data_IF_768924526529
#
_entry.id   IF_768924526529
#
_cell.length_a   1.000
_cell.length_b   1.000
_cell.length_c   1.000
_cell.angle_alpha   90.00
_cell.angle_beta   90.00
_cell.angle_gamma   90.00
#
_symmetry.space_group_name_H-M   'P 1'
#
loop_
_entity.id
_entity.type
_entity.pdbx_description
1 polymer ?
#
# COMPACT_ATOMS: atom_id res chain seq x y z
N UNK A 1 -0.61 21.38 0.57
CA UNK A 1 -0.34 20.94 -0.80
C UNK A 1 -0.93 21.29 -2.02
N UNK A 2 -1.70 22.86 -2.50
CA UNK A 2 -2.23 23.71 -3.56
C UNK A 2 -1.32 24.82 -3.81
N UNK A 3 -0.58 25.08 -2.93
CA UNK A 3 0.32 26.33 -3.16
C UNK A 3 1.59 26.02 -4.12
N UNK A 4 1.82 24.87 -3.65
CA UNK A 4 3.08 24.41 -4.79
C UNK A 4 2.61 24.29 -6.07
N UNK A 5 1.69 23.71 -6.65
CA UNK A 5 1.42 23.30 -7.53
C UNK A 5 0.85 24.61 -8.36
N UNK A 6 0.16 25.72 -7.67
CA UNK A 6 0.06 27.09 -8.32
C UNK A 6 1.30 27.84 -8.66
N UNK A 7 1.92 28.19 -7.37
CA UNK A 7 3.75 28.57 -7.69
C UNK A 7 4.45 28.23 -8.45
N UNK A 8 4.53 26.86 -9.26
CA UNK A 8 4.80 26.13 -10.24
C UNK A 8 4.40 26.40 -11.44
N UNK A 9 3.07 26.77 -11.49
CA UNK A 9 2.55 27.53 -12.86
C UNK A 9 2.69 29.01 -13.15
N UNK A 10 2.69 29.30 -12.11
CA UNK A 10 2.99 31.07 -12.00
C UNK A 10 4.63 31.61 -12.14
N UNK A 11 5.51 30.72 -11.96
CA UNK A 11 7.00 30.13 -12.14
C UNK A 11 6.96 30.51 -14.22
N UNK A 12 6.40 29.76 -14.00
CA UNK A 12 6.06 29.29 -15.83
C UNK A 12 5.89 30.52 -16.59
N UNK A 13 4.57 31.33 -16.00
CA UNK A 13 4.51 32.35 -16.41
C UNK A 13 5.41 33.73 -16.54
N UNK A 14 5.96 33.95 -15.14
CA UNK A 14 7.16 34.87 -14.99
C UNK A 14 8.28 34.38 -16.19
N UNK A 15 8.62 33.19 -16.18
CA UNK A 15 9.71 32.64 -17.03
C UNK A 15 9.61 32.91 -18.21
N UNK A 16 8.18 33.10 -18.76
CA UNK A 16 7.94 33.48 -20.68
C UNK A 16 7.53 34.82 -20.74
N UNK A 17 7.32 35.23 -19.67
CA UNK A 17 7.21 37.31 -19.80
C UNK A 17 9.08 37.22 -19.42
N UNK A 18 9.81 37.07 -18.66
CA UNK A 18 11.31 37.29 -18.62
C UNK A 18 12.18 36.74 -19.79
N UNK A 19 11.64 35.26 -20.27
CA UNK A 19 12.48 35.26 -21.15
C UNK A 19 12.26 36.30 -22.84
N UNK A 20 10.81 36.81 -22.93
CA UNK A 20 10.24 37.38 -23.95
C UNK A 20 11.09 38.55 -23.55
N UNK A 21 11.07 39.49 -22.77
CA UNK A 21 11.72 40.43 -22.60
C UNK A 21 13.26 40.79 -22.38
N UNK A 22 13.82 39.31 -21.78
CA UNK A 22 15.09 39.31 -21.51
C UNK A 22 15.30 38.87 -23.71
N UNK A 23 14.72 38.17 -24.17
CA UNK A 23 15.37 37.89 -25.92
C UNK A 23 15.42 39.45 -26.48
N UNK A 24 13.79 40.30 -26.58
CA UNK A 24 13.52 41.58 -26.97
C UNK A 24 14.79 42.12 -26.75
N UNK A 25 15.11 43.01 -25.54
CA UNK A 25 16.53 43.45 -25.09
C UNK A 25 17.26 43.27 -25.75
N UNK A 26 18.30 41.68 -25.78
CA UNK A 26 19.00 41.37 -26.43
C UNK A 26 19.57 41.53 -27.78
N UNK A 27 18.44 41.68 -28.22
CA UNK A 27 18.04 41.81 -29.85
C UNK A 27 17.85 43.32 -29.89
N UNK A 28 17.37 43.61 -28.91
CA UNK A 28 17.44 45.39 -29.67
C UNK A 28 19.01 46.10 -29.09
N UNK A 29 19.59 45.64 -28.16
CA UNK A 29 21.21 46.11 -27.63
C UNK A 29 22.24 45.29 -28.58
N UNK A 30 21.75 44.23 -29.30
CA UNK A 30 22.55 43.97 -30.66
C UNK A 30 23.02 44.52 -31.74
N UNK A 31 21.68 45.64 -31.78
CA UNK A 31 22.33 46.50 -32.75
C UNK A 31 21.87 46.67 -34.24
N UNK A 32 20.28 46.84 -35.00
CA UNK A 32 20.04 46.85 -36.66
C UNK A 32 20.63 46.04 -37.40
N UNK A 33 21.34 44.79 -37.10
CA UNK A 33 22.67 44.66 -38.26
C UNK A 33 21.58 42.87 -38.38
N UNK A 34 20.65 42.52 -37.99
CA UNK A 34 19.83 41.37 -37.67
C UNK A 34 18.71 41.18 -38.76
N UNK A 35 18.96 40.50 -39.87
CA UNK A 35 17.88 40.52 -40.90
C UNK A 35 16.88 39.46 -40.04
N UNK A 36 15.19 40.13 -40.64
CA UNK A 36 13.93 39.47 -40.09
C UNK A 36 13.91 37.77 -39.42
N UNK A 37 14.60 36.85 -40.50
CA UNK A 37 14.05 35.48 -40.51
C UNK A 37 15.49 35.42 -39.27
N UNK A 38 16.42 35.71 -38.84
CA UNK A 38 17.45 35.60 -37.80
C UNK A 38 16.66 35.37 -36.19
N UNK A 39 16.00 36.89 -36.43
CA UNK A 39 15.29 37.60 -35.36
C UNK A 39 13.95 35.99 -35.20
N UNK A 40 12.97 36.13 -36.00
CA UNK A 40 12.23 34.74 -36.33
C UNK A 40 12.67 33.45 -35.04
N UNK A 41 14.38 33.26 -35.60
CA UNK A 41 14.29 31.74 -35.22
C UNK A 41 15.04 31.81 -33.83
N UNK A 42 15.16 33.36 -33.06
CA UNK A 42 15.50 33.14 -31.84
C UNK A 42 14.54 33.50 -31.18
N UNK A 43 13.41 33.70 -31.49
CA UNK A 43 12.04 33.57 -30.86
C UNK A 43 11.89 32.28 -30.81
N UNK A 44 11.52 31.52 -32.10
CA UNK A 44 11.26 30.06 -32.27
C UNK A 44 12.31 29.33 -30.95
N UNK A 45 13.45 29.56 -30.71
CA UNK A 45 14.07 28.90 -29.60
C UNK A 45 13.77 29.02 -28.04
N UNK A 46 13.20 30.48 -28.36
CA UNK A 46 12.92 30.87 -26.84
C UNK A 46 11.50 29.98 -26.65
N UNK A 47 10.72 30.15 -27.05
CA UNK A 47 9.28 29.73 -27.26
C UNK A 47 9.50 27.92 -27.08
N UNK A 48 10.21 27.25 -27.95
CA UNK A 48 10.56 25.80 -28.07
C UNK A 48 11.59 25.77 -26.02
N UNK A 49 12.37 26.32 -25.74
CA UNK A 49 13.00 26.33 -24.53
C UNK A 49 11.86 26.44 -23.20
N UNK A 50 10.93 27.31 -23.40
CA UNK A 50 9.29 27.20 -22.30
C UNK A 50 9.01 26.64 -22.77
N UNK A 51 8.46 26.23 -23.49
CA UNK A 51 7.59 24.35 -23.76
C UNK A 51 8.39 23.38 -23.49
N UNK A 52 9.59 23.20 -23.42
CA UNK A 52 10.01 21.95 -23.23
C UNK A 52 9.70 22.24 -21.55
N UNK A 53 10.35 22.89 -20.71
CA UNK A 53 10.42 23.03 -19.43
C UNK A 53 8.71 23.13 -18.74
N UNK A 54 8.34 24.05 -18.81
CA UNK A 54 6.66 24.52 -18.54
C UNK A 54 5.25 23.68 -19.16
N UNK A 55 5.46 23.08 -20.30
CA UNK A 55 4.31 22.33 -20.73
C UNK A 55 3.10 23.37 -21.46
N UNK A 56 2.10 23.00 -22.08
CA UNK A 56 1.18 23.78 -22.60
C UNK A 56 0.59 24.37 -22.39
N UNK A 57 0.20 24.60 -21.19
CA UNK A 57 -0.31 26.17 -20.69
C UNK A 57 -0.05 27.29 -21.08
N UNK A 58 1.49 27.29 -20.11
CA UNK A 58 2.44 28.57 -20.66
C UNK A 58 3.15 28.56 -22.01
N UNK A 59 3.10 27.89 -22.50
CA UNK A 59 4.02 27.95 -24.20
C UNK A 59 2.87 28.70 -25.15
N UNK A 60 1.60 27.74 -25.06
CA UNK A 60 0.71 28.99 -25.80
C UNK A 60 0.46 30.27 -25.33
N UNK A 61 0.69 30.94 -23.78
CA UNK A 61 0.49 32.16 -23.73
C UNK A 61 1.58 32.70 -24.32
N UNK A 62 2.95 32.26 -24.00
CA UNK A 62 4.29 32.53 -24.58
C UNK A 62 4.36 32.98 -26.43
N UNK A 63 3.99 31.77 -27.08
CA UNK A 63 3.17 32.12 -28.33
C UNK A 63 2.88 32.84 -28.88
N UNK A 64 1.44 33.12 -27.92
CA UNK A 64 0.89 34.47 -28.20
C UNK A 64 1.35 35.37 -28.49
N UNK A 65 2.04 35.84 -26.90
CA UNK A 65 2.86 37.24 -26.65
C UNK A 65 3.77 37.23 -27.62
N UNK A 66 4.20 36.06 -28.02
CA UNK A 66 5.95 35.94 -28.86
C UNK A 66 5.17 36.36 -30.18
N UNK A 67 3.89 36.13 -30.46
CA UNK A 67 3.50 36.77 -32.25
C UNK A 67 3.31 38.33 -31.81
N UNK A 68 2.68 38.72 -30.79
CA UNK A 68 2.34 39.86 -30.78
C UNK A 68 3.73 40.63 -30.76
N UNK A 69 4.56 40.27 -29.89
CA UNK A 69 5.94 41.24 -30.00
C UNK A 69 6.44 41.51 -30.71
N UNK A 70 6.53 39.94 -31.82
CA UNK A 70 7.41 39.79 -32.86
C UNK A 70 6.80 40.43 -33.98
N UNK A 71 5.57 40.84 -34.01
CA UNK A 71 4.98 41.63 -35.04
C UNK A 71 4.71 43.55 -34.79
N UNK A 72 5.03 43.34 -33.25
CA UNK A 72 5.09 44.76 -32.88
C UNK A 72 6.09 45.56 -33.36
N UNK A 73 7.50 44.61 -32.88
CA UNK A 73 8.86 45.17 -32.71
C UNK A 73 9.49 44.82 -33.90
N UNK A 74 9.60 43.75 -34.71
CA UNK A 74 10.32 43.49 -35.83
C UNK A 74 10.13 43.12 -37.79
N UNK A 75 8.55 43.50 -37.77
CA UNK A 75 8.00 43.73 -38.74
C UNK A 75 7.77 45.55 -39.58
N UNK A 76 8.21 45.37 -40.19
CA UNK A 76 8.07 46.72 -40.81
C UNK A 76 6.58 47.06 -41.66
N UNK A 77 5.71 48.17 -41.60
CA UNK A 77 5.62 49.31 -40.97
C UNK A 77 5.38 49.04 -39.71
N UNK A 78 6.75 49.41 -38.70
CA UNK A 78 6.87 49.38 -37.33
C UNK A 78 5.54 50.17 -36.71
N UNK A 79 4.49 49.79 -35.70
CA UNK A 79 3.63 50.03 -35.13
C UNK A 79 2.57 50.41 -35.87
N UNK A 80 1.90 49.76 -37.29
CA UNK A 80 0.90 49.25 -37.65
C UNK A 80 0.22 47.97 -38.02
N UNK A 81 -0.92 47.65 -38.09
CA UNK A 81 -1.71 46.69 -38.70
C UNK A 81 -1.63 46.33 -39.69
N UNK A 82 -1.40 46.84 -40.52
CA UNK A 82 -1.13 46.70 -41.94
C UNK A 82 -0.56 45.15 -42.78
N UNK A 83 -1.49 44.58 -43.08
CA UNK A 83 -0.92 43.11 -43.33
C UNK A 83 -0.79 43.70 -44.93
N UNK A 84 0.24 43.72 -45.81
CA UNK A 84 0.18 44.27 -46.97
C UNK A 84 1.54 43.55 -47.78
N UNK A 85 2.31 42.93 -46.80
CA UNK A 85 3.77 42.60 -47.72
C UNK A 85 3.27 40.80 -47.33
N UNK A 86 3.65 40.13 -48.80
CA UNK A 86 3.22 38.76 -48.95
C UNK A 86 4.92 37.94 -48.43
N UNK A 87 5.82 38.40 -47.57
CA UNK A 87 6.74 37.65 -46.72
C UNK A 87 6.36 37.45 -45.37
N UNK A 88 5.34 38.51 -44.99
CA UNK A 88 5.50 38.04 -43.66
C UNK A 88 4.05 37.11 -42.82
N UNK A 89 3.56 36.30 -44.43
CA UNK A 89 2.28 35.17 -43.64
C UNK A 89 3.25 33.93 -43.32
N UNK A 90 4.99 33.61 -43.28
CA UNK A 90 5.77 33.06 -43.50
C UNK A 90 5.95 32.48 -41.60
N UNK A 91 6.03 33.94 -40.95
CA UNK A 91 6.38 33.67 -40.02
C UNK A 91 5.01 33.42 -38.96
N UNK A 92 3.87 34.10 -39.23
CA UNK A 92 2.63 33.70 -39.02
C UNK A 92 1.89 31.87 -38.65
N UNK A 93 2.28 31.28 -40.13
CA UNK A 93 1.95 29.88 -40.40
C UNK A 93 3.62 29.18 -39.70
N UNK A 94 4.79 29.20 -39.80
CA UNK A 94 5.89 29.00 -38.51
C UNK A 94 5.65 28.59 -37.44
N UNK A 95 4.97 30.17 -36.57
CA UNK A 95 4.62 30.08 -35.55
C UNK A 95 3.12 29.02 -34.87
N UNK A 96 2.45 29.38 -36.01
CA UNK A 96 1.23 28.54 -35.88
C UNK A 96 0.88 26.88 -35.72
N UNK A 97 2.41 26.74 -36.94
CA UNK A 97 3.09 25.18 -36.68
C UNK A 97 3.50 24.79 -35.37
N UNK A 98 4.48 25.71 -34.53
CA UNK A 98 5.47 26.09 -33.37
C UNK A 98 4.16 25.67 -32.34
N UNK A 99 3.07 26.36 -32.00
CA UNK A 99 1.84 27.05 -31.29
C UNK A 99 1.39 25.34 -31.84
N UNK A 100 1.11 25.01 -32.64
CA UNK A 100 -0.29 23.26 -32.50
C UNK A 100 1.22 22.30 -32.15
N UNK A 101 2.18 21.93 -32.73
CA UNK A 101 3.01 21.09 -32.39
C UNK A 101 3.11 20.77 -30.84
N UNK A 102 3.18 22.27 -30.51
CA UNK A 102 3.69 22.16 -28.86
C UNK A 102 1.94 21.91 -28.01
N UNK A 103 1.22 22.09 -28.33
CA UNK A 103 -0.12 21.72 -28.59
C UNK A 103 -0.57 20.21 -28.63
N UNK A 104 -0.19 19.51 -28.83
CA UNK A 104 -0.32 18.48 -29.20
C UNK A 104 0.68 17.52 -28.24
N UNK A 105 1.50 17.48 -28.49
CA UNK A 105 3.05 17.20 -27.83
C UNK A 105 2.87 17.08 -26.27
N UNK A 106 2.81 18.26 -25.54
CA UNK A 106 2.43 18.75 -24.21
C UNK A 106 0.71 17.96 -23.62
N UNK A 107 0.08 17.96 -24.66
CA UNK A 107 -1.11 17.25 -24.63
C UNK A 107 -0.51 15.48 -24.54
N UNK A 108 0.09 15.20 -25.17
CA UNK A 108 -0.25 13.52 -24.96
C UNK A 108 0.88 13.19 -23.88
N UNK A 109 1.73 14.54 -23.26
CA UNK A 109 2.74 14.25 -21.94
C UNK A 109 1.77 14.47 -20.75
N UNK A 110 0.66 15.26 -20.90
CA UNK A 110 -0.47 15.22 -19.96
C UNK A 110 -0.75 13.92 -19.52
N UNK A 111 -1.45 13.47 -20.74
CA UNK A 111 -2.26 12.24 -20.58
C UNK A 111 -1.17 10.94 -20.06
N UNK A 112 0.34 11.18 -20.57
CA UNK A 112 0.60 9.91 -20.05
C UNK A 112 0.93 9.92 -18.17
N UNK A 113 1.17 11.02 -17.61
CA UNK A 113 1.34 11.47 -16.93
C UNK A 113 -0.29 11.06 -15.94
N UNK A 114 -1.43 11.71 -16.13
CA UNK A 114 -2.81 11.13 -15.49
C UNK A 114 -2.82 9.76 -15.64
N UNK A 115 -2.63 9.14 -17.06
CA UNK A 115 -2.69 7.51 -16.59
C UNK A 115 -1.67 6.49 -16.02
N UNK A 116 -0.04 7.37 -15.77
CA UNK A 116 0.69 7.00 -15.03
C UNK A 116 -0.02 7.06 -13.17
N UNK A 117 -0.63 8.76 -13.00
CA UNK A 117 -0.90 8.54 -11.12
C UNK A 117 -2.03 7.58 -10.95
N UNK A 118 -3.40 7.58 -12.44
CA UNK A 118 -4.03 6.31 -12.28
C UNK A 118 -3.32 4.30 -11.72
N UNK A 119 -2.66 4.69 -12.69
CA UNK A 119 -2.19 3.07 -12.53
C UNK A 119 -1.35 2.62 -11.11
N UNK A 120 -0.51 4.08 -10.51
CA UNK A 120 -0.15 4.21 -9.35
C UNK A 120 -1.22 3.88 -8.41
N UNK A 121 -2.24 4.73 -8.27
CA UNK A 121 -3.21 4.64 -7.26
C UNK A 121 -3.71 3.19 -7.40
N UNK A 122 -3.91 2.19 -8.60
CA UNK A 122 -4.37 1.25 -8.46
C UNK A 122 -3.86 0.18 -7.84
N UNK A 123 -2.41 0.52 -7.90
CA UNK A 123 -1.16 -0.51 -7.34
C UNK A 123 -1.21 -0.23 -5.93
N UNK A 124 -1.11 1.26 -5.43
CA UNK A 124 -1.40 0.82 -4.32
C UNK A 124 -2.71 0.52 -3.35
N UNK A 125 -3.46 0.48 -3.58
CA UNK A 125 -4.75 0.23 -3.58
C UNK A 125 -4.91 -1.97 -3.23
N UNK A 126 -4.08 -2.36 -4.17
CA UNK A 126 -4.49 -3.73 -4.42
C UNK A 126 -3.28 -4.32 -3.78
N UNK A 127 -2.28 -3.36 -3.19
CA UNK A 127 -1.23 -3.78 -2.14
C UNK A 127 -1.61 -3.90 -0.60
N UNK A 128 -2.66 -2.68 -0.82
CA UNK A 128 -3.10 -2.82 1.01
C UNK A 128 -4.43 -3.78 0.79
N UNK A 129 -4.97 -4.44 -0.12
CA UNK A 129 -5.58 -5.19 0.13
C UNK A 129 -5.32 -6.85 -0.25
N UNK A 130 -3.57 -6.97 -0.45
CA UNK A 130 -2.81 -8.20 -0.32
C UNK A 130 -2.62 -8.05 1.30
N UNK A 131 -2.24 -7.26 0.95
CA UNK A 131 -1.31 -6.74 3.10
C UNK A 131 -2.32 -7.18 3.91
N UNK A 132 -3.51 -6.80 3.83
CA UNK A 132 -4.82 -7.05 5.08
C UNK A 132 -5.05 -8.85 4.56
N UNK A 133 -5.53 -9.20 3.59
CA UNK A 133 -5.68 -10.86 3.67
C UNK A 133 -4.43 -11.14 4.04
N UNK A 134 -3.24 -10.87 3.98
CA UNK A 134 -1.91 -11.74 4.52
C UNK A 134 -1.97 -11.87 6.50
N UNK A 135 -2.17 -10.71 6.42
CA UNK A 135 -2.17 -10.15 7.67
C UNK A 135 -3.64 -10.81 8.70
N UNK A 136 -4.71 -11.15 7.89
CA UNK A 136 -5.66 -12.04 8.66
C UNK A 136 -5.28 -13.73 8.84
N UNK A 137 -4.95 -14.16 7.36
CA UNK A 137 -4.30 -15.25 7.31
C UNK A 137 -3.17 -16.04 8.36
N UNK A 138 -2.14 -14.85 8.44
CA UNK A 138 -1.44 -15.17 9.67
C UNK A 138 -1.29 -15.47 10.89
N UNK A 139 -2.35 -14.28 11.54
CA UNK A 139 -3.32 -14.90 12.16
C UNK A 139 -4.25 -15.83 12.72
N UNK A 140 -4.82 -16.52 11.18
CA UNK A 140 -5.63 -17.32 11.68
C UNK A 140 -4.74 -18.90 11.66
N UNK A 141 -3.61 -18.69 10.89
CA UNK A 141 -2.29 -19.59 10.75
C UNK A 141 -2.15 -19.62 12.23
N UNK A 142 -1.54 -18.43 13.15
CA UNK A 142 -1.04 -18.32 14.26
C UNK A 142 -2.06 -19.17 15.49
N UNK A 143 -3.32 -18.84 15.60
CA UNK A 143 -4.50 -19.11 16.72
C UNK A 143 -4.41 -20.71 16.12
N UNK A 144 -4.36 -21.69 14.61
CA UNK A 144 -4.66 -22.91 14.54
C UNK A 144 -3.10 -23.92 15.24
N UNK A 145 -2.24 -22.85 15.15
CA UNK A 145 -1.16 -23.21 15.37
C UNK A 145 -0.81 -23.06 17.45
N UNK A 146 -1.32 -22.25 17.76
CA UNK A 146 -1.54 -22.53 19.06
C UNK A 146 -3.01 -23.18 19.45
N UNK A 147 -3.86 -23.80 18.90
CA UNK A 147 -4.55 -24.79 19.68
C UNK A 147 -4.50 -26.15 19.55
N UNK A 148 -3.36 -26.32 17.59
CA UNK A 148 -2.99 -27.67 17.69
C UNK A 148 -1.83 -28.03 18.97
N UNK A 149 -0.87 -26.96 19.52
CA UNK A 149 0.14 -27.14 20.56
C UNK A 149 -1.30 -27.73 22.00
N UNK A 150 -1.83 -26.63 21.86
CA UNK A 150 -3.02 -26.84 23.20
C UNK A 150 -2.85 -28.22 22.79
N UNK A 151 -3.66 -28.71 22.21
CA UNK A 151 -4.35 -30.41 22.15
C UNK A 151 -2.79 -31.83 22.24
N UNK A 152 -1.65 -30.98 21.58
CA UNK A 152 -0.68 -32.10 21.42
C UNK A 152 -0.51 -32.12 23.54
N UNK A 153 -0.41 -30.75 23.88
CA UNK A 153 0.23 -30.63 25.07
C UNK A 153 -1.23 -31.67 25.80
N UNK A 154 -2.20 -31.08 26.13
CA UNK A 154 -3.24 -31.81 26.65
C UNK A 154 -2.93 -33.31 26.67
N UNK A 155 -3.00 -34.16 25.17
CA UNK A 155 -3.16 -35.43 25.03
C UNK A 155 -1.43 -35.54 25.45
N UNK A 156 -0.54 -35.57 25.32
CA UNK A 156 0.44 -35.88 25.84
C UNK A 156 0.59 -36.41 27.50
N UNK A 157 0.21 -34.59 28.22
CA UNK A 157 0.00 -34.93 29.58
C UNK A 157 -0.97 -35.94 30.32
N UNK A 158 -2.32 -36.00 29.45
CA UNK A 158 -2.88 -37.20 29.97
C UNK A 158 -2.41 -38.80 29.79
N UNK A 159 -1.58 -38.73 28.83
CA UNK A 159 -1.10 -40.02 28.49
C UNK A 159 -0.20 -40.46 29.15
N UNK A 160 0.60 -39.15 29.79
CA UNK A 160 1.68 -39.78 31.16
C UNK A 160 1.46 -39.60 31.87
N UNK A 161 0.56 -39.10 32.62
CA UNK A 161 -0.83 -39.26 33.89
C UNK A 161 -1.38 -40.17 34.09
N UNK A 162 -2.14 -40.85 32.99
CA UNK A 162 -2.61 -42.21 33.13
C UNK A 162 -2.06 -43.52 33.63
N UNK A 163 -0.88 -43.59 33.59
CA UNK A 163 -0.05 -45.21 33.61
C UNK A 163 0.32 -44.63 35.20
N UNK A 164 1.14 -43.73 35.94
CA UNK A 164 1.47 -43.71 37.42
C UNK A 164 -0.39 -43.62 38.31
N UNK A 165 -1.45 -42.85 37.63
CA UNK A 165 -2.68 -43.27 38.05
C UNK A 165 -3.37 -44.46 38.15
N UNK A 166 -3.04 -44.76 36.91
CA UNK A 166 -3.59 -46.88 37.24
C UNK A 166 -2.71 -47.64 38.39
N UNK A 167 -1.21 -47.52 38.24
CA UNK A 167 -0.42 -48.27 39.22
C UNK A 167 -0.86 -47.62 40.59
N UNK A 168 -1.12 -45.94 41.14
CA UNK A 168 -1.48 -46.10 42.20
C UNK A 168 -2.93 -46.76 42.21
N UNK A 169 -3.86 -46.76 41.44
CA UNK A 169 -5.08 -46.91 41.71
C UNK A 169 -5.19 -48.66 42.15
N UNK A 170 -4.30 -49.38 41.38
CA UNK A 170 -4.30 -51.08 41.50
C UNK A 170 -3.45 -51.17 42.85
N UNK A 171 -2.52 -50.49 43.13
CA UNK A 171 -1.79 -50.51 44.59
C UNK A 171 -3.04 -50.33 45.84
N UNK A 172 -3.87 -49.04 45.90
CA UNK A 172 -4.83 -48.47 46.47
C UNK A 172 -5.82 -49.65 46.99
N UNK A 173 -6.67 -50.49 45.59
CA UNK A 173 -7.30 -51.15 44.91
C UNK A 173 -6.98 -52.82 46.33
N UNK A 174 -5.39 -53.01 46.10
CA UNK A 174 -5.03 -54.16 46.54
C UNK A 174 -4.69 -53.95 48.15
N UNK A 175 -4.45 -52.77 48.50
CA UNK A 175 -4.54 -52.76 49.95
C UNK A 175 -5.56 -52.85 50.23
N UNK A 176 -7.02 -52.32 49.81
CA UNK A 176 -8.24 -51.83 50.44
C UNK A 176 -8.98 -53.71 50.79
N UNK A 177 -8.57 -54.26 49.16
CA UNK A 177 -9.06 -55.82 49.86
C UNK A 177 -8.28 -56.66 51.12
N UNK A 178 -6.70 -56.13 50.97
CA UNK A 178 -6.52 -57.17 52.32
C UNK A 178 -6.92 -56.12 53.36
N UNK A 179 -7.46 -54.95 53.87
CA UNK A 179 -7.59 -54.53 54.62
C UNK A 179 -9.31 -55.24 54.73
N UNK A 180 -9.67 -55.49 54.22
CA UNK A 180 -11.42 -56.13 54.01
C UNK A 180 -11.32 -57.56 54.42
N UNK A 181 -10.12 -58.08 53.80
CA UNK A 181 -9.66 -59.53 54.22
C UNK A 181 -9.45 -59.49 55.97
N UNK A 182 -8.69 -58.68 56.06
CA UNK A 182 -8.64 -58.78 57.69
C UNK A 182 -9.46 -58.51 58.66
N UNK A 183 -10.42 -57.91 58.84
CA UNK A 183 -11.36 -57.28 59.18
C UNK A 183 -12.77 -58.54 59.54
N UNK A 184 -12.72 -59.26 58.29
CA UNK A 184 -13.20 -60.96 57.78
C UNK A 184 -12.58 -61.88 58.85
N UNK A 185 -11.40 -61.38 58.59
CA UNK A 185 -10.66 -62.68 59.59
C UNK A 185 -10.91 -62.41 61.00
N UNK A 186 -10.82 -61.17 61.64
CA UNK A 186 -10.68 -60.84 63.04
C UNK A 186 -12.83 -61.07 63.24
N UNK A 187 -13.76 -60.38 62.29
CA UNK A 187 -14.88 -60.51 62.35
C UNK A 187 -15.08 -62.56 62.89
N UNK A 188 -13.93 -63.14 61.75
CA UNK A 188 -14.77 -64.81 62.15
C UNK A 188 -14.06 -65.71 63.23
N UNK A 189 -12.50 -64.83 63.37
CA UNK A 189 -12.18 -64.82 64.71
C UNK A 189 -12.59 -64.93 66.08
N UNK A 190 -13.34 -63.86 65.69
CA UNK A 190 -14.05 -63.57 67.01
C UNK A 190 -15.07 -64.02 67.41
N UNK A 191 -15.93 -64.91 66.23
CA UNK A 191 -16.57 -65.77 66.38
C UNK A 191 -16.41 -67.54 66.22
N UNK A 192 -14.96 -67.32 66.38
CA UNK A 192 -14.56 -68.37 66.10
C UNK A 192 -14.53 -68.92 67.72
N UNK A 193 -14.94 -68.72 68.68
CA UNK A 193 -14.85 -69.24 70.27
C UNK A 193 -15.99 -69.12 70.83
N UNK A 194 -17.06 -68.17 70.42
CA UNK A 194 -18.62 -67.88 70.81
C UNK A 194 -19.46 -68.39 69.90
N UNK A 195 -18.68 -68.39 68.78
CA UNK A 195 -19.97 -68.83 67.60
C UNK A 195 -20.19 -70.43 67.47
N UNK A 196 -18.44 -71.14 68.08
CA UNK A 196 -18.65 -72.68 67.85
C UNK A 196 -18.80 -72.98 69.13
N UNK A 197 -19.12 -72.36 70.47
CA UNK A 197 -20.10 -72.72 71.23
C UNK A 197 -21.89 -72.46 70.88
N UNK A 198 -22.50 -71.57 70.46
CA UNK A 198 -23.64 -71.33 69.92
C UNK A 198 -24.16 -72.32 69.08
N UNK A 199 -23.09 -72.89 68.14
CA UNK A 199 -23.55 -73.86 67.48
C UNK A 199 -23.37 -75.36 67.69
N UNK A 200 -22.54 -75.83 68.73
CA UNK A 200 -22.09 -76.70 69.90
C UNK A 200 -23.50 -77.26 70.36
N UNK A 201 -23.84 -75.98 70.98
CA UNK A 201 -25.00 -76.00 72.28
C UNK A 201 -26.18 -75.86 71.06
N UNK A 202 -26.94 -75.42 70.09
CA UNK A 202 -27.56 -75.92 69.11
C UNK A 202 -28.12 -77.55 68.68
N UNK A 203 -26.54 -77.56 68.35
CA UNK A 203 -26.39 -78.97 67.93
C UNK A 203 -26.77 -80.03 68.83
N UNK A 204 -26.47 -79.76 70.32
CA UNK A 204 -26.69 -80.31 71.28
C UNK A 204 -28.49 -80.77 71.52
N UNK A 205 -28.72 -78.86 71.91
CA UNK A 205 -30.38 -79.82 71.87
C UNK A 205 -31.04 -80.01 70.95
N UNK A 206 -30.77 -79.82 69.84
CA UNK A 206 -31.52 -80.78 68.78
C UNK A 206 -31.13 -81.97 68.50
N UNK A 207 -30.52 -82.84 69.20
CA UNK A 207 -29.87 -84.32 69.31
C UNK A 207 -30.11 -84.86 70.45
N UNK A 208 -30.94 -84.04 71.32
CA UNK A 208 -31.83 -84.34 72.57
C UNK A 208 -33.39 -84.19 72.42
N UNK A 209 -33.43 -83.88 71.23
CA UNK A 209 -34.98 -84.11 70.66
C UNK A 209 -35.23 -85.35 70.24
#
# INVERSE_FOLDING_TARGET
>A
MWSDLLGKRWLGYGAALVGIAVATGLLKLSGERFNPTTAALAFLLVILFVATAWGLRPAVLASLFGVVCFNFFFLPPFGTFAIRDPDNWIAFVAFLITALTTGQLSSRAKRRAEEAEEAKREIERLYHELQDTFERSSQAKALKQSERLKTALLDAVTHDLRTPLTSIKASATTLLEDLHAQARRETSASLGDEGRKEMLEVINEESDR
#
